data_IF_841788134770
#
_entry.id   IF_841788134770
#
_cell.length_a   1.000
_cell.length_b   1.000
_cell.length_c   1.000
_cell.angle_alpha   90.00
_cell.angle_beta   90.00
_cell.angle_gamma   90.00
#
_symmetry.space_group_name_H-M   'P 1'
#
loop_
_entity.id
_entity.type
_entity.pdbx_description
1 polymer ?
#
# COMPACT_ATOMS: atom_id res chain seq x y z
N UNK A 1 50.06 40.95 -45.01
CA UNK A 1 49.21 41.86 -44.41
C UNK A 1 48.03 41.32 -44.27
N UNK A 2 48.07 39.67 -43.24
CA UNK A 2 47.40 39.96 -41.78
C UNK A 2 45.94 39.93 -41.55
N UNK A 3 45.45 38.68 -41.08
CA UNK A 3 44.30 38.39 -40.60
C UNK A 3 43.68 37.16 -40.98
N UNK A 4 43.09 36.29 -41.46
CA UNK A 4 42.56 35.76 -40.27
C UNK A 4 41.61 35.92 -39.74
N UNK A 5 40.46 35.38 -39.58
CA UNK A 5 38.97 35.30 -38.74
C UNK A 5 38.22 33.98 -38.73
N UNK A 6 39.03 33.32 -37.65
CA UNK A 6 38.60 32.50 -37.09
C UNK A 6 37.26 31.82 -37.47
N UNK A 7 37.16 30.41 -37.10
CA UNK A 7 36.16 29.25 -37.09
C UNK A 7 35.39 29.27 -35.85
N UNK A 8 33.95 29.40 -35.95
CA UNK A 8 33.20 29.90 -35.00
C UNK A 8 32.57 28.15 -35.00
N UNK A 9 33.53 27.40 -33.93
CA UNK A 9 32.48 26.18 -34.08
C UNK A 9 31.87 25.99 -32.75
N UNK A 10 30.65 25.58 -33.07
CA UNK A 10 29.16 25.38 -32.65
C UNK A 10 29.56 24.37 -31.32
N UNK A 11 29.83 24.42 -30.83
CA UNK A 11 29.61 23.81 -29.49
C UNK A 11 28.24 23.26 -29.06
N UNK A 12 27.23 22.48 -29.44
CA UNK A 12 26.23 22.21 -28.93
C UNK A 12 26.40 21.43 -27.51
N UNK A 13 26.31 21.91 -26.36
CA UNK A 13 26.43 21.40 -25.14
C UNK A 13 25.13 20.85 -25.32
N UNK A 14 24.73 19.41 -25.37
CA UNK A 14 23.70 18.90 -24.77
C UNK A 14 23.82 18.80 -23.67
N UNK A 15 22.64 19.25 -22.93
CA UNK A 15 22.36 19.24 -21.43
C UNK A 15 21.75 17.64 -21.03
N UNK A 16 23.00 17.28 -20.71
CA UNK A 16 21.75 15.97 -20.07
C UNK A 16 21.11 16.39 -18.36
N UNK A 17 19.84 16.43 -18.97
CA UNK A 17 19.14 16.38 -17.58
C UNK A 17 19.41 15.83 -16.68
N UNK A 18 19.24 16.00 -15.39
CA UNK A 18 19.58 14.62 -14.53
C UNK A 18 17.99 13.92 -14.44
N UNK A 19 17.86 13.11 -15.03
CA UNK A 19 16.79 12.08 -15.21
C UNK A 19 16.72 11.32 -13.48
N UNK A 20 15.55 12.21 -12.73
CA UNK A 20 15.38 11.76 -11.13
C UNK A 20 15.37 9.99 -11.37
N UNK A 21 16.53 9.29 -11.12
CA UNK A 21 16.45 8.60 -11.11
C UNK A 21 14.71 8.25 -9.58
N UNK A 22 14.09 7.06 -10.41
CA UNK A 22 12.94 6.71 -9.58
C UNK A 22 13.55 5.71 -9.23
N UNK A 23 13.98 6.01 -8.02
CA UNK A 23 14.63 4.91 -6.93
C UNK A 23 13.27 3.77 -6.92
N UNK A 24 13.91 2.37 -7.49
CA UNK A 24 13.36 0.93 -7.27
C UNK A 24 13.82 0.34 -6.24
N UNK A 25 12.64 -0.35 -5.57
CA UNK A 25 12.78 -0.92 -4.56
C UNK A 25 11.87 -2.28 -4.65
N UNK A 26 12.41 -3.53 -4.77
CA UNK A 26 11.30 -4.70 -4.74
C UNK A 26 11.74 -5.59 -3.56
N UNK A 27 10.28 -5.53 -2.59
CA UNK A 27 9.92 -6.28 -1.24
C UNK A 27 10.78 -7.82 -2.59
N UNK A 28 12.15 -8.49 -2.08
CA UNK A 28 11.91 -9.72 -2.47
C UNK A 28 11.81 -10.61 -1.76
N UNK A 29 11.41 -10.05 -0.28
CA UNK A 29 10.90 -11.51 0.54
C UNK A 29 9.37 -10.84 1.25
N UNK A 30 8.73 -11.72 2.02
CA UNK A 30 7.74 -11.53 2.96
C UNK A 30 8.05 -10.43 3.96
N UNK A 31 7.11 -9.39 4.42
CA UNK A 31 7.61 -8.77 5.27
C UNK A 31 6.41 -9.02 6.27
N UNK A 32 6.89 -8.60 7.56
CA UNK A 32 4.86 -8.21 8.62
C UNK A 32 5.97 -7.23 9.79
N UNK A 33 5.79 -6.31 9.66
CA UNK A 33 5.44 -5.54 10.95
C UNK A 33 4.39 -5.49 11.63
N UNK A 34 4.25 -5.12 13.26
CA UNK A 34 3.42 -5.30 14.19
C UNK A 34 4.11 -3.65 14.42
N UNK A 35 2.44 -2.95 14.69
CA UNK A 35 2.50 -1.52 14.62
C UNK A 35 1.98 -1.28 16.42
N UNK A 36 3.10 -0.41 16.20
CA UNK A 36 2.88 0.22 17.99
C UNK A 36 1.44 1.18 18.65
N UNK A 37 1.41 1.79 17.11
CA UNK A 37 0.16 2.87 17.16
C UNK A 37 -1.08 2.66 16.66
N UNK A 38 -1.33 1.32 17.21
CA UNK A 38 -2.79 0.73 16.78
C UNK A 38 -3.95 1.64 17.53
N UNK A 39 -5.31 1.51 17.63
CA UNK A 39 -5.93 1.89 17.72
C UNK A 39 -6.32 0.63 19.61
N UNK A 40 -6.85 1.18 20.16
CA UNK A 40 -6.89 0.89 22.14
C UNK A 40 -7.67 -0.26 21.62
N UNK A 41 -7.33 -1.40 22.19
CA UNK A 41 -7.83 -2.39 22.48
C UNK A 41 -7.40 -3.63 21.27
N UNK A 42 -7.37 -3.42 20.50
CA UNK A 42 -6.46 -3.91 19.33
C UNK A 42 -5.17 -4.49 18.60
N UNK A 43 -4.57 -5.05 18.25
CA UNK A 43 -3.43 -5.63 17.20
C UNK A 43 -3.39 -5.19 16.47
N UNK A 44 -2.50 -4.32 15.44
CA UNK A 44 -1.82 -3.53 13.76
C UNK A 44 -0.81 -4.75 13.06
N UNK A 45 -1.07 -5.18 12.23
CA UNK A 45 0.08 -5.61 11.28
C UNK A 45 -0.01 -5.30 10.13
N UNK A 46 1.18 -4.85 9.81
CA UNK A 46 1.29 -4.32 8.23
C UNK A 46 2.15 -5.46 7.48
N UNK A 47 1.61 -6.17 6.28
CA UNK A 47 2.41 -7.26 5.59
C UNK A 47 2.32 -6.68 4.66
N UNK A 48 3.88 -6.71 3.71
CA UNK A 48 4.40 -6.89 2.28
C UNK A 48 4.53 -8.40 1.42
N UNK A 49 3.60 -8.78 0.90
CA UNK A 49 3.86 -9.81 0.28
C UNK A 49 3.84 -10.10 -0.94
N UNK A 50 4.92 -10.71 -1.38
CA UNK A 50 5.64 -10.33 -2.46
C UNK A 50 5.72 -11.48 -3.92
N UNK A 51 5.52 -11.36 -4.92
CA UNK A 51 5.08 -12.29 -6.00
C UNK A 51 3.94 -13.03 -5.62
N UNK A 52 2.97 -12.11 -5.78
CA UNK A 52 1.38 -12.44 -5.53
C UNK A 52 0.58 -11.22 -6.35
N UNK A 53 -0.68 -12.02 -6.95
CA UNK A 53 -1.32 -10.69 -7.46
C UNK A 53 -2.65 -11.26 -6.63
N UNK A 54 -3.47 -9.95 -6.24
CA UNK A 54 -4.49 -9.63 -5.68
C UNK A 54 -5.54 -9.72 -6.83
N UNK A 55 -6.53 -10.76 -6.11
CA UNK A 55 -8.05 -10.40 -7.29
C UNK A 55 -9.34 -9.97 -6.50
N UNK A 56 -9.90 -9.50 -6.49
CA UNK A 56 -11.69 -9.35 -5.47
C UNK A 56 -12.53 -10.38 -6.65
N UNK A 57 -12.99 -11.48 -5.87
CA UNK A 57 -13.92 -12.05 -6.68
C UNK A 57 -15.36 -12.20 -5.64
N UNK A 58 -16.31 -12.28 -6.36
CA UNK A 58 -17.57 -12.04 -5.73
C UNK A 58 -18.92 -13.48 -6.13
N UNK A 59 -18.91 -13.89 -4.46
CA UNK A 59 -19.95 -14.75 -4.64
C UNK A 59 -21.13 -14.81 -4.88
N UNK A 60 -21.71 -16.04 -4.64
CA UNK A 60 -23.07 -16.02 -5.32
C UNK A 60 -23.96 -14.95 -4.65
N UNK A 61 -23.95 -14.32 -3.31
CA UNK A 61 -24.91 -13.99 -2.67
C UNK A 61 -24.32 -12.28 -2.99
N UNK A 62 -23.05 -12.09 -4.15
CA UNK A 62 -22.93 -10.23 -4.45
C UNK A 62 -21.84 -9.63 -3.55
N UNK A 63 -21.43 -10.70 -2.53
CA UNK A 63 -20.41 -10.15 -1.98
C UNK A 63 -18.87 -10.08 -2.40
N UNK A 64 -17.87 -9.13 -2.25
CA UNK A 64 -16.57 -9.23 -2.51
C UNK A 64 -16.21 -9.86 -1.31
N UNK A 65 -14.73 -10.64 -2.25
CA UNK A 65 -13.78 -11.23 -1.31
C UNK A 65 -12.53 -11.71 -1.88
N UNK A 66 -11.28 -11.48 -1.32
CA UNK A 66 -9.88 -11.28 -1.54
C UNK A 66 -9.69 -12.54 -2.30
N UNK A 67 -9.05 -12.92 -3.33
CA UNK A 67 -8.03 -14.28 -3.38
C UNK A 67 -6.76 -13.25 -4.12
N UNK A 68 -6.00 -14.40 -3.29
CA UNK A 68 -4.17 -13.62 -3.32
C UNK A 68 -3.57 -15.35 -4.08
N UNK A 69 -2.99 -14.48 -5.11
CA UNK A 69 -2.29 -16.08 -6.23
C UNK A 69 -1.44 -15.73 -6.39
N UNK A 70 -0.34 -16.41 -6.98
CA UNK A 70 1.04 -16.46 -6.94
C UNK A 70 1.14 -15.33 -8.91
N UNK A 71 1.85 -14.55 -8.59
CA UNK A 71 1.75 -13.59 -9.91
C UNK A 71 3.60 -13.16 -9.36
N UNK A 72 3.39 -11.40 -10.24
CA UNK A 72 4.99 -10.65 -9.30
C UNK A 72 4.70 -9.23 -9.32
N UNK A 73 3.33 -8.92 -8.58
CA UNK A 73 3.18 -7.80 -7.64
C UNK A 73 3.72 -8.06 -6.57
N UNK A 74 3.18 -7.00 -5.51
CA UNK A 74 3.95 -7.09 -4.45
C UNK A 74 2.04 -6.47 -3.15
N UNK A 75 1.53 -7.31 -2.32
CA UNK A 75 0.39 -7.34 -1.61
C UNK A 75 0.73 -6.19 -0.51
N UNK A 76 0.03 -5.43 -0.59
CA UNK A 76 0.30 -4.67 1.13
C UNK A 76 -0.99 -4.87 1.66
N UNK A 77 -1.33 -5.56 2.98
CA UNK A 77 -2.40 -5.65 3.79
C UNK A 77 -2.03 -5.14 4.92
N UNK A 78 -2.41 -4.42 5.56
CA UNK A 78 -2.92 -3.93 6.86
C UNK A 78 -4.28 -4.60 7.17
N UNK A 79 -3.54 -5.08 8.85
CA UNK A 79 -4.83 -5.65 10.00
C UNK A 79 -4.88 -5.04 10.99
N UNK A 80 -6.10 -4.78 11.03
CA UNK A 80 -6.36 -4.04 12.84
C UNK A 80 -7.40 -5.55 13.04
N UNK A 81 -7.42 -6.33 14.62
CA UNK A 81 -7.72 -6.95 14.94
C UNK A 81 -8.27 -6.72 16.73
N UNK A 82 -9.01 -6.68 16.62
CA UNK A 82 -10.14 -6.41 18.13
C UNK A 82 -9.88 -7.38 19.16
N UNK A 83 -9.66 -6.81 20.54
CA UNK A 83 -9.78 -7.83 21.23
C UNK A 83 -10.84 -8.26 21.52
N UNK A 84 -11.15 -9.71 21.06
CA UNK A 84 -12.78 -10.32 21.43
C UNK A 84 -13.07 -9.78 23.13
N UNK A 85 -14.59 -9.49 23.17
CA UNK A 85 -14.98 -9.12 24.19
C UNK A 85 -15.13 -10.96 25.34
N UNK A 86 -14.86 -10.73 26.65
CA UNK A 86 -14.41 -12.27 27.35
C UNK A 86 -15.92 -12.48 27.32
N UNK A 87 -16.37 -14.12 27.93
CA UNK A 87 -17.56 -14.59 27.64
C UNK A 87 -18.77 -14.27 26.79
N UNK A 88 -18.21 -13.63 25.36
CA UNK A 88 -18.92 -12.57 24.40
C UNK A 88 -19.07 -13.58 23.19
N UNK A 89 -20.05 -14.86 22.37
CA UNK A 89 -19.71 -14.88 21.43
C UNK A 89 -19.94 -14.00 20.14
N UNK A 90 -19.06 -14.67 19.10
CA UNK A 90 -18.95 -13.96 17.99
C UNK A 90 -18.73 -12.40 18.01
N UNK A 91 -18.17 -11.55 19.55
CA UNK A 91 -17.10 -10.61 19.46
C UNK A 91 -16.09 -10.29 18.63
N UNK A 92 -16.00 -11.08 17.67
CA UNK A 92 -14.38 -11.06 16.68
C UNK A 92 -14.32 -10.03 15.83
N UNK A 93 -13.69 -9.13 15.63
CA UNK A 93 -13.72 -8.20 15.21
C UNK A 93 -11.99 -7.80 14.45
N UNK A 94 -12.19 -7.33 12.96
CA UNK A 94 -11.07 -7.32 12.27
C UNK A 94 -11.62 -6.29 10.83
N UNK A 95 -10.63 -5.57 10.75
CA UNK A 95 -10.67 -4.42 10.18
C UNK A 95 -9.22 -4.83 8.99
N UNK A 96 -9.52 -5.02 7.55
CA UNK A 96 -8.51 -5.10 6.68
C UNK A 96 -8.28 -4.25 5.32
N UNK A 97 -6.84 -3.64 4.73
CA UNK A 97 -7.17 -2.86 3.91
C UNK A 97 -5.79 -3.22 2.94
N UNK A 98 -6.15 -3.84 1.35
CA UNK A 98 -5.39 -4.46 1.48
C UNK A 98 -5.04 -3.25 -0.47
N UNK A 99 -3.86 -3.45 -0.91
CA UNK A 99 -3.71 -2.82 -2.30
C UNK A 99 -2.37 -3.64 -2.58
N UNK A 100 -2.77 -3.62 -4.50
CA UNK A 100 -1.63 -4.28 -5.21
C UNK A 100 -0.65 -3.60 -5.27
N UNK A 101 0.54 -3.47 -5.21
CA UNK A 101 1.80 -2.93 -5.38
C UNK A 101 2.81 -3.13 -6.60
N UNK A 102 2.80 -2.45 -7.39
CA UNK A 102 4.05 -3.04 -8.75
C UNK A 102 5.02 -3.43 -7.70
N UNK A 103 5.97 -4.25 -8.91
CA UNK A 103 7.24 -4.87 -8.54
C UNK A 103 8.35 -4.71 -9.35
N UNK A 104 9.33 -3.19 -9.22
CA UNK A 104 9.72 -3.03 -8.04
C UNK A 104 8.60 -1.80 -8.00
N UNK A 105 8.28 -1.51 -6.41
CA UNK A 105 7.63 -0.40 -5.68
C UNK A 105 7.88 1.03 -6.43
N UNK A 106 7.36 1.17 -6.75
CA UNK A 106 7.62 3.02 -6.72
C UNK A 106 6.88 3.90 -5.78
N UNK A 107 7.45 5.16 -6.27
CA UNK A 107 6.28 6.58 -4.66
C UNK A 107 5.83 6.24 -5.50
N UNK A 108 4.44 6.32 -4.87
CA UNK A 108 2.93 6.39 -5.35
C UNK A 108 1.90 7.37 -4.93
N UNK A 109 1.38 8.42 -5.40
CA UNK A 109 0.03 9.46 -4.62
C UNK A 109 -0.99 9.21 -5.25
N UNK A 110 -2.18 8.82 -4.79
CA UNK A 110 -3.52 8.60 -5.68
C UNK A 110 -4.33 9.29 -4.80
N UNK A 111 -5.46 9.39 -4.93
CA UNK A 111 -6.31 10.10 -4.83
C UNK A 111 -7.84 9.72 -5.37
N UNK A 112 -8.91 9.44 -4.35
CA UNK A 112 -10.60 9.21 -4.51
C UNK A 112 -10.22 8.12 -5.68
N UNK A 113 -11.12 8.49 -6.68
CA UNK A 113 -10.85 7.33 -7.69
C UNK A 113 -10.10 6.37 -7.78
N UNK A 114 -8.30 7.40 -8.50
CA UNK A 114 -7.37 6.65 -8.13
C UNK A 114 -7.01 5.97 -7.59
N UNK A 115 -7.59 5.36 -6.61
CA UNK A 115 -7.21 4.68 -5.24
C UNK A 115 -7.46 3.25 -5.89
N UNK A 116 -8.70 3.33 -6.77
CA UNK A 116 -8.21 1.67 -7.26
C UNK A 116 -7.35 1.31 -8.65
N UNK A 117 -6.38 2.22 -8.81
CA UNK A 117 -5.21 2.06 -9.71
C UNK A 117 -4.76 0.73 -8.90
N UNK A 118 -4.50 1.11 -7.67
CA UNK A 118 -4.25 -0.45 -6.70
C UNK A 118 -5.13 -1.19 -6.03
N UNK A 119 -5.95 -1.55 -6.37
CA UNK A 119 -6.92 -2.33 -6.17
C UNK A 119 -7.61 -1.91 -4.35
N UNK A 120 -7.33 -0.77 -3.96
CA UNK A 120 -7.04 -0.54 -2.47
C UNK A 120 -8.86 -0.72 -1.99
N UNK A 121 -9.53 -2.12 -1.03
CA UNK A 121 -10.13 -2.48 -0.52
C UNK A 121 -10.18 -2.08 0.85
N UNK A 122 -11.17 -1.83 1.49
CA UNK A 122 -11.08 -2.36 2.79
C UNK A 122 -12.05 -3.51 3.12
N UNK A 123 -11.31 -4.01 4.11
CA UNK A 123 -12.32 -5.12 4.58
C UNK A 123 -12.99 -5.24 6.19
N UNK A 124 -14.33 -5.32 6.73
CA UNK A 124 -14.58 -5.33 7.84
C UNK A 124 -15.13 -6.87 8.14
N UNK A 125 -14.64 -7.25 8.49
CA UNK A 125 -14.91 -9.22 8.75
C UNK A 125 -15.45 -9.13 10.57
N UNK A 126 -16.42 -8.96 10.52
CA UNK A 126 -17.33 -9.20 12.02
C UNK A 126 -18.66 -9.92 11.97
N UNK A 127 -19.73 -10.60 13.08
CA UNK A 127 -21.06 -10.47 13.15
C UNK A 127 -21.73 -9.44 13.07
N UNK A 128 -21.78 -8.25 11.65
CA UNK A 128 -21.98 -7.28 12.20
C UNK A 128 -23.32 -7.19 10.48
N UNK A 129 -24.70 -7.62 11.15
CA UNK A 129 -25.71 -7.70 9.60
C UNK A 129 -25.49 -6.53 8.41
N UNK A 130 -25.51 -6.98 7.44
CA UNK A 130 -25.04 -6.12 6.19
C UNK A 130 -24.00 -5.28 5.98
N UNK A 131 -22.89 -4.90 7.14
CA UNK A 131 -21.80 -4.08 7.06
C UNK A 131 -20.92 -4.93 6.99
N UNK A 132 -20.59 -6.50 7.13
CA UNK A 132 -19.15 -7.18 6.91
C UNK A 132 -19.30 -7.47 5.23
N UNK A 133 -17.93 -7.20 5.11
CA UNK A 133 -17.35 -7.91 3.45
C UNK A 133 -16.33 -7.01 3.51
N UNK A 134 -16.10 -6.82 1.73
CA UNK A 134 -14.99 -6.51 1.18
C UNK A 134 -15.53 -4.88 0.35
N UNK A 135 -15.28 -3.78 0.58
CA UNK A 135 -15.68 -2.71 -0.07
C UNK A 135 -14.56 -1.67 -0.89
N UNK A 136 -14.52 -1.71 -1.87
CA UNK A 136 -13.77 -0.39 -2.71
C UNK A 136 -13.50 1.06 -1.85
N UNK A 137 -12.12 1.44 -1.73
CA UNK A 137 -11.97 2.86 -1.36
C UNK A 137 -11.80 3.69 -2.25
N UNK A 138 -12.76 4.40 -2.17
CA UNK A 138 -13.02 5.39 -3.57
C UNK A 138 -12.41 7.07 -3.17
N UNK A 139 -12.89 7.41 -2.29
CA UNK A 139 -12.62 8.50 -1.23
C UNK A 139 -11.08 8.90 -0.33
N UNK A 140 -10.10 9.33 -0.40
CA UNK A 140 -9.16 9.24 0.60
C UNK A 140 -7.92 9.76 -0.96
N UNK A 141 -7.08 9.64 0.57
CA UNK A 141 -5.30 9.64 -0.51
C UNK A 141 -4.66 8.36 0.21
N UNK A 142 -4.06 7.99 -1.01
CA UNK A 142 -2.65 7.21 -0.46
C UNK A 142 -1.52 7.52 -0.91
N UNK A 143 -0.55 7.02 -1.01
CA UNK A 143 0.90 7.17 -0.56
C UNK A 143 1.58 6.60 -0.57
N UNK A 144 2.55 5.90 -1.17
CA UNK A 144 4.35 5.22 -0.87
C UNK A 144 5.14 6.07 -1.00
N UNK A 145 5.73 6.62 -0.30
CA UNK A 145 7.17 7.35 -0.77
C UNK A 145 8.37 6.68 0.13
N UNK A 146 9.23 6.38 -0.80
CA UNK A 146 10.83 6.04 -0.23
C UNK A 146 11.89 6.80 0.59
N UNK A 147 11.56 6.24 1.78
CA UNK A 147 12.65 7.61 2.57
C UNK A 147 14.14 6.86 2.61
N UNK A 148 14.32 5.82 2.61
CA UNK A 148 16.08 5.44 1.75
C UNK A 148 15.76 4.03 0.82
N UNK A 149 16.61 3.36 0.59
CA UNK A 149 16.59 2.49 -0.09
C UNK A 149 16.19 1.16 0.52
N UNK A 150 16.13 0.97 1.75
CA UNK A 150 15.53 0.09 2.90
C UNK A 150 14.59 0.47 3.54
N UNK A 151 13.83 1.47 3.12
CA UNK A 151 12.33 2.04 4.05
C UNK A 151 11.37 2.26 3.19
N UNK A 152 10.37 2.19 3.02
CA UNK A 152 8.47 2.36 2.63
C UNK A 152 7.90 3.27 3.42
N UNK A 153 7.96 4.84 3.31
CA UNK A 153 6.55 5.21 4.13
C UNK A 153 5.18 5.18 3.51
N UNK A 154 4.25 4.64 4.35
CA UNK A 154 2.85 4.31 3.78
C UNK A 154 2.32 5.09 4.45
N UNK A 155 1.57 5.96 3.80
CA UNK A 155 0.58 7.17 4.40
C UNK A 155 -0.75 6.37 3.58
N UNK A 156 -2.22 6.67 3.97
CA UNK A 156 -3.18 6.34 3.92
C UNK A 156 -4.27 7.25 4.92
N UNK A 157 -4.67 7.78 4.30
CA UNK A 157 -6.54 8.52 4.73
C UNK A 157 -7.47 8.42 4.01
N UNK A 158 -8.58 7.97 4.44
CA UNK A 158 -10.00 7.62 3.83
C UNK A 158 -11.16 7.12 4.44
N UNK A 159 -12.13 6.50 3.15
CA UNK A 159 -13.42 6.62 4.23
C UNK A 159 -14.50 6.20 3.11
N UNK A 160 -15.24 4.88 3.76
CA UNK A 160 -15.79 3.89 2.95
C UNK A 160 -17.67 4.41 3.17
N UNK A 161 -18.20 5.43 2.29
CA UNK A 161 -19.21 5.90 2.86
C UNK A 161 -20.34 4.47 3.25
N UNK A 162 -20.90 4.88 4.10
CA UNK A 162 -22.23 4.41 5.01
C UNK A 162 -21.62 2.65 5.46
N UNK A 163 -20.37 2.68 5.98
CA UNK A 163 -19.27 1.29 6.06
C UNK A 163 -19.05 2.24 7.70
N UNK A 164 -19.39 1.83 9.31
CA UNK A 164 -18.62 2.60 9.85
C UNK A 164 -17.29 1.53 9.67
N UNK A 165 -16.39 2.46 10.38
CA UNK A 165 -14.55 2.38 10.38
C UNK A 165 -13.85 2.76 11.64
N UNK A 166 -13.33 2.00 12.54
CA UNK A 166 -12.06 2.41 13.24
C UNK A 166 -10.80 2.56 12.45
N UNK A 167 -10.28 2.12 11.85
CA UNK A 167 -9.41 2.33 10.60
C UNK A 167 -9.77 3.34 10.00
N UNK A 168 -9.36 4.56 9.97
CA UNK A 168 -9.52 5.87 8.64
C UNK A 168 -7.93 6.53 8.27
N UNK A 169 -7.23 6.23 9.02
CA UNK A 169 -5.53 6.62 8.53
C UNK A 169 -4.74 5.27 9.16
N UNK A 170 -3.30 5.53 7.95
CA UNK A 170 -2.62 4.46 8.50
C UNK A 170 -0.74 5.28 8.06
N UNK A 171 -0.69 5.69 9.03
CA UNK A 171 0.81 6.57 8.51
C UNK A 171 2.05 5.61 9.28
N UNK A 172 2.82 4.83 8.20
CA UNK A 172 3.63 3.99 9.12
C UNK A 172 4.71 3.79 8.17
N UNK A 173 5.91 3.50 8.59
CA UNK A 173 7.16 3.55 7.76
C UNK A 173 7.98 2.03 8.08
N UNK A 174 7.76 1.30 7.15
CA UNK A 174 8.38 -0.07 7.40
C UNK A 174 10.11 -0.17 6.24
N UNK A 175 10.55 -1.19 7.49
CA UNK A 175 12.03 -1.40 7.12
C UNK A 175 11.53 -2.51 5.81
N UNK A 176 12.40 -2.71 4.46
CA UNK A 176 12.38 -3.71 3.96
C UNK A 176 13.52 -4.60 3.99
N UNK A 177 14.47 -4.30 4.57
CA UNK A 177 15.41 -5.23 5.43
C UNK A 177 14.60 -6.93 6.01
N UNK A 178 15.23 -8.07 5.45
CA UNK A 178 14.84 -8.88 6.20
C UNK A 178 14.56 -8.80 7.82
N UNK A 179 14.09 -9.08 8.78
CA UNK A 179 14.50 -9.62 9.89
C UNK A 179 15.17 -10.75 9.53
N UNK A 180 16.65 -11.18 9.51
CA UNK A 180 17.28 -12.06 9.89
C UNK A 180 17.17 -12.35 11.11
N UNK A 181 16.28 -13.32 11.72
CA UNK A 181 16.42 -14.75 12.99
C UNK A 181 17.32 -14.80 12.78
N UNK A 182 18.58 -14.28 13.35
CA UNK A 182 19.82 -15.50 13.45
C UNK A 182 18.99 -16.36 14.50
#
# INVERSE_FOLDING_TARGET
MKNILISCLLLLMACKTPQKATSQVSANKNITTTIDNCPENGTCTLELISNKTLEFKTDEFGNLYPTINEGSKTILKYTFTKKPLENTADSNYTELIYAELDSPIIDVNLTNEQLQNVQLHYGRLCFCKGESGYFPIKNGNFSLTKTNKDSLKIDLNFSVKKIPQIISEIHQTVSLKSNETN
#
